data_IF_376165807263
#
_entry.id   IF_376165807263
#
_cell.length_a   1.000
_cell.length_b   1.000
_cell.length_c   1.000
_cell.angle_alpha   90.00
_cell.angle_beta   90.00
_cell.angle_gamma   90.00
#
_symmetry.space_group_name_H-M   'P 1'
#
loop_
_entity.id
_entity.type
_entity.pdbx_description
1 polymer ?
#
# COMPACT_ATOMS: atom_id res chain seq x y z
N UNK A 1 17.50 7.73 34.98
CA UNK A 1 16.94 7.44 33.50
C UNK A 1 15.29 6.53 33.67
N UNK A 2 14.60 7.65 33.39
CA UNK A 2 12.98 7.27 33.50
C UNK A 2 12.86 6.65 31.90
N UNK A 3 12.23 5.24 31.63
CA UNK A 3 12.08 4.75 30.55
C UNK A 3 10.56 5.98 30.37
N UNK A 4 10.02 6.20 29.40
CA UNK A 4 8.82 7.41 28.69
C UNK A 4 8.09 6.68 28.30
N UNK A 5 6.72 5.59 28.55
CA UNK A 5 6.14 5.06 27.81
C UNK A 5 6.25 5.17 26.49
N UNK A 6 6.28 3.87 25.87
CA UNK A 6 6.14 4.06 23.95
C UNK A 6 5.14 3.88 23.92
N UNK A 7 4.26 4.87 22.94
CA UNK A 7 2.79 4.97 22.93
C UNK A 7 2.90 3.97 21.52
N UNK A 8 2.31 3.21 21.61
CA UNK A 8 1.54 2.24 20.61
C UNK A 8 0.53 2.29 20.00
N UNK A 9 -0.11 3.11 18.83
CA UNK A 9 -0.92 2.67 18.21
C UNK A 9 -0.93 1.19 17.24
N UNK A 10 -2.19 0.76 17.87
CA UNK A 10 -2.98 -0.41 17.13
C UNK A 10 -3.93 -0.34 15.96
N UNK A 11 -3.17 -0.69 14.79
CA UNK A 11 -4.29 -0.80 13.91
C UNK A 11 -4.76 -1.83 14.18
N UNK A 12 -6.53 -1.92 14.40
CA UNK A 12 -7.29 -3.28 14.05
C UNK A 12 -7.74 -3.42 12.27
N UNK A 13 -8.05 -4.10 12.10
CA UNK A 13 -8.74 -3.87 10.75
C UNK A 13 -10.15 -3.35 10.76
N UNK A 14 -11.08 -3.30 11.63
CA UNK A 14 -11.86 -2.47 11.68
C UNK A 14 -11.62 -1.04 11.53
N UNK A 15 -10.36 -0.29 11.93
CA UNK A 15 -9.87 0.79 11.98
C UNK A 15 -9.44 0.73 10.63
N UNK A 16 -8.92 -0.22 9.75
CA UNK A 16 -8.50 -0.02 8.26
C UNK A 16 -9.29 0.03 7.53
N UNK A 17 -10.49 -0.65 7.69
CA UNK A 17 -11.96 -0.46 7.18
C UNK A 17 -11.99 0.92 6.96
N UNK A 18 -12.60 1.74 8.16
CA UNK A 18 -12.22 2.94 8.16
C UNK A 18 -11.62 4.20 7.75
N UNK A 19 -10.11 3.90 7.91
CA UNK A 19 -9.18 4.82 7.36
C UNK A 19 -9.41 4.40 5.58
N UNK A 20 -9.51 3.24 5.20
CA UNK A 20 -9.81 3.23 3.46
C UNK A 20 -10.89 3.97 3.14
N UNK A 21 -11.91 4.10 3.65
CA UNK A 21 -13.17 4.59 3.59
C UNK A 21 -13.19 5.56 3.52
N UNK A 22 -12.58 6.40 4.46
CA UNK A 22 -12.26 7.51 4.81
C UNK A 22 -11.25 8.18 3.30
N UNK A 23 -10.24 7.36 3.53
CA UNK A 23 -9.62 7.98 2.25
C UNK A 23 -10.34 7.80 0.76
N UNK A 24 -10.98 7.21 0.50
CA UNK A 24 -11.77 7.13 -0.72
C UNK A 24 -12.48 7.99 -0.86
N UNK A 25 -13.53 8.78 0.56
CA UNK A 25 -14.66 9.94 0.26
C UNK A 25 -13.77 10.95 0.64
N UNK A 26 -12.41 10.93 0.79
CA UNK A 26 -11.73 12.05 0.23
C UNK A 26 -10.99 12.45 -0.98
N UNK A 27 -10.88 11.35 -1.60
CA UNK A 27 -10.04 11.43 -3.09
C UNK A 27 -11.47 11.45 -3.99
N UNK A 28 -12.88 11.13 -3.41
CA UNK A 28 -13.77 11.48 -4.54
C UNK A 28 -14.18 12.98 -4.35
N UNK A 29 -13.93 13.11 -3.07
CA UNK A 29 -14.41 14.67 -2.78
C UNK A 29 -13.72 15.84 -3.55
N UNK A 30 -12.13 15.36 -3.82
CA UNK A 30 -11.29 16.11 -4.44
C UNK A 30 -11.71 15.97 -5.99
N UNK A 31 -12.46 15.76 -6.72
CA UNK A 31 -13.19 15.19 -7.71
C UNK A 31 -11.81 14.41 -8.47
N UNK A 32 -11.17 13.39 -8.05
CA UNK A 32 -10.05 12.93 -8.55
C UNK A 32 -10.88 11.60 -8.97
N UNK A 33 -10.74 11.10 -10.25
CA UNK A 33 -11.27 10.08 -10.59
C UNK A 33 -9.87 8.95 -11.31
N UNK A 34 -9.01 7.89 -10.86
CA UNK A 34 -7.74 7.55 -11.32
C UNK A 34 -8.67 6.79 -12.12
N UNK A 35 -7.73 6.43 -13.00
CA UNK A 35 -8.51 4.82 -14.09
C UNK A 35 -7.33 4.15 -13.87
N UNK A 36 -6.49 3.95 -12.95
CA UNK A 36 -6.03 2.65 -12.46
C UNK A 36 -5.20 2.75 -10.91
N UNK A 37 -5.44 2.19 -10.13
CA UNK A 37 -4.80 1.95 -8.98
C UNK A 37 -3.65 0.83 -9.01
N UNK A 38 -2.13 1.44 -8.50
CA UNK A 38 -1.56 0.36 -8.42
C UNK A 38 -0.72 0.12 -7.01
N UNK A 39 -0.91 -1.20 -6.44
CA UNK A 39 -0.55 -0.96 -5.79
C UNK A 39 1.16 -1.36 -5.41
N UNK A 40 1.89 -1.31 -4.36
CA UNK A 40 3.09 -1.74 -4.41
C UNK A 40 3.41 -2.66 -3.33
N UNK A 41 3.50 -3.64 -3.69
CA UNK A 41 3.27 -5.03 -2.92
C UNK A 41 4.35 -5.17 -2.02
N UNK A 42 4.71 -5.54 -0.81
CA UNK A 42 3.79 -6.50 -0.60
C UNK A 42 2.14 -5.94 0.57
N UNK A 43 3.05 -4.55 0.85
CA UNK A 43 2.23 -3.76 2.17
C UNK A 43 1.17 -3.47 1.41
N UNK A 44 1.35 -2.45 -0.12
CA UNK A 44 0.47 -2.12 -0.55
C UNK A 44 -1.01 -2.75 -1.21
N UNK A 45 -0.82 -4.02 -1.32
CA UNK A 45 -1.77 -5.00 -1.75
C UNK A 45 -3.09 -4.61 -0.64
N UNK A 46 -3.15 -4.93 0.17
CA UNK A 46 -4.11 -4.33 1.19
C UNK A 46 -5.24 -3.32 0.77
N UNK A 47 -4.55 -2.43 1.10
CA UNK A 47 -4.80 -0.63 1.19
C UNK A 47 -5.15 -0.14 -0.25
N UNK A 48 -4.20 -0.69 -1.24
CA UNK A 48 -4.73 -0.23 -3.25
C UNK A 48 -5.97 -1.05 -3.10
N UNK A 49 -6.47 -2.62 -3.05
CA UNK A 49 -7.57 -2.93 -2.81
C UNK A 49 -8.77 -2.75 -2.48
N UNK A 50 -8.73 -1.98 -1.42
CA UNK A 50 -9.59 -1.58 -0.37
C UNK A 50 -10.27 0.31 -1.26
N UNK A 51 -8.75 0.81 -1.53
CA UNK A 51 -9.02 1.66 -2.01
C UNK A 51 -9.76 1.75 -3.20
N UNK A 52 -9.76 1.37 -4.35
CA UNK A 52 -9.37 0.78 -5.51
C UNK A 52 -11.06 0.29 -5.46
N UNK A 53 -11.73 -0.70 -4.15
CA UNK A 53 -13.04 -0.93 -4.80
C UNK A 53 -13.77 0.55 -3.52
N UNK A 54 -13.48 1.41 -3.03
CA UNK A 54 -13.65 1.99 -2.77
C UNK A 54 -14.25 3.21 -3.52
N UNK A 55 -13.36 4.14 -4.65
CA UNK A 55 -13.39 4.41 -5.08
C UNK A 55 -14.34 3.74 -6.80
N UNK A 56 -14.40 2.36 -6.93
CA UNK A 56 -15.04 2.44 -8.14
C UNK A 56 -13.82 1.95 -9.01
N UNK A 57 -13.06 2.01 -9.06
CA UNK A 57 -11.79 1.64 -10.12
C UNK A 57 -11.51 0.39 -10.04
N UNK A 58 -11.84 0.06 -11.68
CA UNK A 58 -11.98 -1.10 -12.17
C UNK A 58 -10.49 -2.01 -12.60
N UNK A 59 -9.56 -0.80 -12.58
CA UNK A 59 -8.30 -1.66 -13.09
C UNK A 59 -7.58 -1.38 -11.92
N UNK A 60 -6.67 -2.56 -11.58
CA UNK A 60 -6.00 -2.41 -10.21
C UNK A 60 -4.74 -3.58 -10.10
N UNK A 61 -3.93 -2.87 -10.43
CA UNK A 61 -2.51 -3.65 -10.67
C UNK A 61 -1.36 -3.55 -9.71
N UNK A 62 -0.44 -4.61 -9.70
CA UNK A 62 0.94 -4.33 -8.33
C UNK A 62 2.16 -4.41 -9.47
N UNK A 63 2.86 -4.00 -8.29
CA UNK A 63 4.09 -3.65 -9.15
C UNK A 63 5.02 -3.94 -7.73
N UNK A 64 6.01 -5.15 -7.94
CA UNK A 64 7.11 -5.37 -7.09
C UNK A 64 8.22 -4.40 -6.83
N UNK A 65 8.70 -3.86 -5.71
CA UNK A 65 9.92 -3.00 -5.78
C UNK A 65 10.18 -3.62 -4.61
N UNK A 66 11.53 -3.77 -4.73
CA UNK A 66 12.30 -3.69 -3.48
C UNK A 66 13.56 -3.18 -3.17
N UNK A 67 14.26 -3.00 -1.96
CA UNK A 67 15.06 -2.31 -1.52
C UNK A 67 16.67 -3.49 -1.07
N UNK A 68 16.77 -4.10 -2.17
CA UNK A 68 17.50 -5.09 -2.40
C UNK A 68 19.08 -5.01 -1.23
N UNK A 69 19.22 -5.74 -0.48
CA UNK A 69 20.46 -5.96 0.38
C UNK A 69 20.80 -6.47 0.06
N UNK A 70 21.85 -7.17 -0.33
CA UNK A 70 23.03 -8.24 -0.22
C UNK A 70 24.37 -7.97 0.72
N UNK A 71 24.94 -9.04 0.85
CA UNK A 71 25.58 -9.05 2.07
C UNK A 71 26.94 -7.74 1.89
N UNK A 72 26.35 -7.00 2.57
CA UNK A 72 27.50 -5.95 2.89
C UNK A 72 27.13 -4.39 1.63
N UNK A 73 25.92 -5.22 0.92
CA UNK A 73 25.64 -3.77 -0.20
C UNK A 73 24.07 -3.49 0.19
N UNK A 74 23.78 -1.90 -0.09
CA UNK A 74 22.58 -1.65 0.04
C UNK A 74 22.77 -0.89 -1.15
N UNK A 75 21.44 -1.00 -1.86
CA UNK A 75 20.99 -0.53 -3.16
C UNK A 75 20.19 1.26 -2.68
N UNK A 76 21.27 1.87 -3.18
CA UNK A 76 20.65 3.15 -2.91
C UNK A 76 19.16 3.61 -3.74
N UNK A 77 18.41 2.79 -4.68
CA UNK A 77 17.16 3.20 -4.65
C UNK A 77 16.25 1.58 -5.01
N UNK A 78 15.68 1.57 -5.24
CA UNK A 78 14.44 0.83 -4.71
C UNK A 78 14.70 -0.07 -6.46
N UNK A 79 14.65 -1.30 -6.53
CA UNK A 79 14.14 -2.36 -7.46
C UNK A 79 13.10 -2.32 -7.71
N UNK A 80 12.30 -2.06 -9.21
CA UNK A 80 11.06 -2.70 -9.30
C UNK A 80 11.37 -3.92 -10.00
N UNK A 81 10.81 -5.08 -9.51
CA UNK A 81 10.80 -6.06 -10.04
C UNK A 81 9.41 -6.33 -11.11
N UNK A 82 9.75 -7.40 -12.28
CA UNK A 82 8.84 -7.63 -13.26
C UNK A 82 8.04 -8.01 -12.45
N UNK A 83 6.40 -8.36 -12.74
CA UNK A 83 5.25 -9.42 -12.43
C UNK A 83 5.46 -10.47 -13.05
N UNK A 84 5.73 -11.30 -11.67
CA UNK A 84 5.29 -12.65 -11.93
C UNK A 84 4.04 -13.72 -11.50
N UNK A 85 3.44 -13.91 -12.99
CA UNK A 85 2.57 -14.78 -12.60
C UNK A 85 2.74 -16.32 -12.77
N UNK A 86 2.84 -17.15 -11.64
CA UNK A 86 2.52 -18.62 -11.95
C UNK A 86 1.47 -19.32 -12.18
N UNK A 87 1.58 -19.26 -13.72
CA UNK A 87 0.69 -19.96 -14.37
C UNK A 87 0.10 -21.26 -14.25
N UNK A 88 1.11 -22.57 -13.22
CA UNK A 88 0.80 -23.46 -13.15
C UNK A 88 0.00 -23.58 -12.23
#
# INVERSE_FOLDING_TARGET
>A
MTDAPIERETLTWDGFGAATRDLARRILADEFSPEVVVAIARGGLLPAGAIAYGLGAKNCGAINVEFYTGIGTVLDAPAVLPPELDMN
#
